data_IF_994797738192
#
_entry.id   IF_994797738192
#
_cell.length_a   1.000
_cell.length_b   1.000
_cell.length_c   1.000
_cell.angle_alpha   90.00
_cell.angle_beta   90.00
_cell.angle_gamma   90.00
#
_symmetry.space_group_name_H-M   'P 1'
#
loop_
_entity.id
_entity.type
_entity.pdbx_description
1 polymer ?
#
# COMPACT_ATOMS: atom_id res chain seq x y z
N UNK A 1 -33.24 -6.24 1.25
CA UNK A 1 -33.30 -5.09 1.14
C UNK A 1 -32.12 -4.26 1.69
N UNK A 2 -31.53 -3.66 0.61
CA UNK A 2 -30.46 -2.94 0.85
C UNK A 2 -30.84 -1.86 1.60
N UNK A 3 -30.10 -1.74 2.73
CA UNK A 3 -30.48 -0.38 3.63
C UNK A 3 -29.52 1.02 2.60
N UNK A 4 -29.78 2.01 2.33
CA UNK A 4 -29.37 2.81 1.62
C UNK A 4 -28.09 3.32 2.73
N UNK A 5 -26.87 3.50 1.88
CA UNK A 5 -25.76 4.23 2.75
C UNK A 5 -26.22 5.74 3.10
N UNK A 6 -26.02 5.74 4.47
CA UNK A 6 -26.11 6.98 5.07
C UNK A 6 -25.59 8.32 4.84
N UNK A 7 -25.73 9.52 4.65
CA UNK A 7 -25.23 10.57 4.20
C UNK A 7 -23.89 11.12 4.91
N UNK A 8 -23.95 10.86 6.51
CA UNK A 8 -23.32 11.11 7.42
C UNK A 8 -22.17 10.17 7.84
N UNK A 9 -22.21 9.01 6.76
CA UNK A 9 -20.63 7.92 6.59
C UNK A 9 -19.76 8.23 5.66
N UNK A 10 -18.62 8.30 6.06
CA UNK A 10 -17.81 8.18 4.79
C UNK A 10 -17.32 6.97 3.91
N UNK A 11 -17.43 7.24 2.60
CA UNK A 11 -16.96 6.38 1.69
C UNK A 11 -15.47 6.32 1.22
N UNK A 12 -14.64 5.36 1.29
CA UNK A 12 -13.12 5.25 1.32
C UNK A 12 -13.20 3.84 0.40
N UNK A 13 -12.25 4.59 -0.68
CA UNK A 13 -11.81 3.41 -1.90
C UNK A 13 -10.55 3.46 -1.83
N UNK A 14 -9.85 2.18 -2.17
CA UNK A 14 -8.63 1.85 -1.24
C UNK A 14 -7.83 0.89 -2.49
N UNK A 15 -7.36 1.06 -3.52
CA UNK A 15 -6.61 0.28 -4.54
C UNK A 15 -5.42 -0.09 -4.54
N UNK A 16 -4.65 -1.13 -4.87
CA UNK A 16 -3.53 -1.44 -4.29
C UNK A 16 -2.89 -1.95 -5.67
N UNK A 17 -1.75 -1.78 -6.08
CA UNK A 17 -1.03 -2.73 -7.73
C UNK A 17 0.20 -2.83 -7.23
N UNK A 18 1.20 -3.79 -7.79
CA UNK A 18 2.11 -4.08 -7.85
C UNK A 18 2.73 -4.12 -9.14
N UNK A 19 3.16 -3.39 -9.84
CA UNK A 19 3.50 -2.96 -11.66
C UNK A 19 4.67 -3.71 -12.06
N UNK A 20 5.24 -4.95 -11.38
CA UNK A 20 6.09 -5.44 -12.13
C UNK A 20 7.52 -4.72 -13.10
N UNK A 21 7.73 -3.81 -12.37
CA UNK A 21 8.46 -2.54 -12.80
C UNK A 21 8.22 -2.12 -14.38
N UNK A 22 6.75 -2.16 -14.85
CA UNK A 22 6.40 -2.23 -15.62
C UNK A 22 5.79 -0.54 -15.83
N UNK A 23 5.71 -0.07 -14.93
CA UNK A 23 5.19 1.70 -14.53
C UNK A 23 5.57 2.76 -15.40
N UNK A 24 6.45 2.49 -16.15
CA UNK A 24 7.03 3.17 -17.03
C UNK A 24 7.01 2.87 -18.45
N UNK A 25 6.75 1.52 -18.61
CA UNK A 25 6.51 1.02 -20.03
C UNK A 25 5.08 0.94 -20.02
N UNK A 26 4.38 1.97 -20.63
CA UNK A 26 2.98 2.80 -20.28
C UNK A 26 2.35 1.21 -22.02
N UNK A 27 1.32 0.94 -21.69
CA UNK A 27 0.02 0.96 -22.37
C UNK A 27 -0.99 2.14 -21.35
N UNK A 28 -1.41 2.94 -22.16
CA UNK A 28 -3.23 3.09 -21.54
C UNK A 28 -3.80 2.39 -21.54
N UNK A 29 -3.38 1.17 -20.15
CA UNK A 29 -4.47 0.72 -19.33
C UNK A 29 -5.65 1.26 -18.90
N UNK A 30 -6.60 1.16 -19.38
CA UNK A 30 -7.92 2.07 -18.97
C UNK A 30 -8.00 1.73 -17.47
N UNK A 31 -7.67 2.85 -16.38
CA UNK A 31 -7.56 2.77 -15.16
C UNK A 31 -9.08 2.85 -14.73
N UNK A 32 -10.64 3.06 -15.65
CA UNK A 32 -11.61 2.82 -15.37
C UNK A 32 -11.82 1.23 -15.17
N UNK A 33 -11.12 0.08 -15.54
CA UNK A 33 -11.63 -1.23 -15.33
C UNK A 33 -11.37 -1.39 -13.44
N UNK A 34 -10.57 -0.35 -13.57
CA UNK A 34 -9.47 -0.67 -11.54
C UNK A 34 -10.75 0.12 -10.76
N UNK A 35 -10.96 1.28 -11.69
CA UNK A 35 -11.28 2.43 -10.57
C UNK A 35 -12.64 2.93 -10.45
N UNK A 36 -13.58 2.54 -11.26
CA UNK A 36 -14.81 2.63 -11.84
C UNK A 36 -15.93 1.24 -11.50
N UNK A 37 -15.42 -0.15 -11.13
CA UNK A 37 -16.48 -0.91 -10.82
C UNK A 37 -17.00 -0.24 -9.41
N UNK A 38 -15.99 -0.10 -8.70
CA UNK A 38 -16.26 0.48 -7.02
C UNK A 38 -17.69 1.69 -7.39
N UNK A 39 -17.86 2.00 -8.04
CA UNK A 39 -18.49 3.47 -8.69
C UNK A 39 -19.70 3.14 -9.14
N UNK A 40 -19.67 2.12 -9.92
CA UNK A 40 -20.92 1.45 -9.56
C UNK A 40 -21.48 0.26 -8.75
N UNK A 41 -20.55 -0.14 -7.75
CA UNK A 41 -21.04 -1.21 -6.63
C UNK A 41 -21.84 0.08 -5.86
N UNK A 42 -21.44 1.05 -5.40
CA UNK A 42 -22.07 2.17 -4.65
C UNK A 42 -23.24 2.43 -5.18
N UNK A 43 -23.74 2.64 -6.69
CA UNK A 43 -24.91 2.96 -6.87
C UNK A 43 -25.74 1.78 -6.78
N UNK A 44 -25.31 0.50 -7.02
CA UNK A 44 -26.43 -0.47 -6.48
C UNK A 44 -26.38 -0.82 -5.04
N UNK A 45 -26.02 -0.32 -4.29
CA UNK A 45 -25.87 -0.33 -2.94
C UNK A 45 -26.77 0.69 -2.27
N UNK A 46 -27.03 1.99 -2.67
CA UNK A 46 -27.55 2.98 -2.30
C UNK A 46 -28.31 3.42 -3.31
N UNK A 47 -29.50 3.89 -2.58
CA UNK A 47 -30.63 4.73 -3.37
C UNK A 47 -30.54 5.82 -3.98
N UNK A 48 -29.35 6.80 -3.91
CA UNK A 48 -28.85 8.08 -4.43
C UNK A 48 -26.99 7.40 -4.70
N UNK A 49 -26.34 7.51 -6.07
CA UNK A 49 -25.35 6.73 -6.05
C UNK A 49 -24.13 7.99 -5.88
N UNK A 50 -23.53 7.46 -5.12
CA UNK A 50 -22.31 8.73 -4.57
C UNK A 50 -20.89 8.08 -5.06
N UNK A 51 -19.93 8.97 -5.39
CA UNK A 51 -18.51 8.56 -5.18
C UNK A 51 -17.85 8.39 -4.18
N UNK A 52 -16.68 8.12 -3.39
CA UNK A 52 -16.27 7.86 -2.54
C UNK A 52 -15.52 9.14 -1.81
N UNK A 53 -15.66 9.65 -0.60
CA UNK A 53 -15.18 10.97 -0.15
C UNK A 53 -13.55 11.07 0.09
N UNK A 54 -12.92 9.72 0.24
CA UNK A 54 -11.56 9.16 -0.08
C UNK A 54 -11.55 8.50 -0.75
N UNK A 55 -10.49 8.68 -2.12
CA UNK A 55 -9.91 7.75 -2.65
C UNK A 55 -7.95 7.82 -2.33
N UNK A 56 -7.88 6.31 -2.28
CA UNK A 56 -6.23 5.68 -1.90
C UNK A 56 -5.79 4.81 -2.43
N UNK A 57 -4.69 5.46 -3.41
CA UNK A 57 -4.23 4.48 -4.13
C UNK A 57 -2.86 4.04 -3.98
N UNK A 58 -2.12 2.74 -3.56
CA UNK A 58 -0.90 2.06 -3.31
C UNK A 58 -0.47 1.61 -4.79
N UNK A 59 0.88 1.45 -4.90
CA UNK A 59 1.70 0.78 -6.54
C UNK A 59 2.90 0.42 -5.36
N UNK A 60 3.97 -0.74 -5.85
CA UNK A 60 4.67 -1.57 -5.81
C UNK A 60 5.32 -1.42 -7.05
N UNK A 61 6.50 -1.94 -6.99
CA UNK A 61 7.87 -1.53 -8.09
C UNK A 61 7.20 -0.73 -9.30
N UNK A 62 6.82 0.61 -9.06
CA UNK A 62 6.21 1.49 -10.10
C UNK A 62 7.27 2.08 -10.89
N UNK A 63 8.44 1.88 -10.43
CA UNK A 63 9.75 2.68 -11.42
C UNK A 63 10.71 1.39 -11.81
N UNK A 64 11.36 1.26 -12.68
CA UNK A 64 12.62 0.50 -12.79
C UNK A 64 13.88 0.99 -11.85
N UNK A 65 13.99 -0.09 -10.97
CA UNK A 65 14.83 -0.32 -10.21
C UNK A 65 16.08 1.16 -9.89
N UNK A 66 16.57 1.06 -11.08
CA UNK A 66 17.61 2.22 -11.32
C UNK A 66 16.85 3.52 -11.68
N UNK A 67 15.57 3.68 -11.67
CA UNK A 67 15.04 5.13 -11.58
C UNK A 67 14.46 5.59 -10.20
N UNK A 68 13.96 4.59 -9.47
CA UNK A 68 13.73 4.57 -8.12
C UNK A 68 14.77 4.74 -7.04
N UNK A 69 16.08 4.37 -7.44
CA UNK A 69 17.07 4.20 -6.76
C UNK A 69 17.47 5.64 -6.62
N UNK A 70 17.66 6.26 -7.90
CA UNK A 70 18.29 7.35 -8.12
C UNK A 70 17.31 8.33 -7.60
N UNK A 71 16.03 8.05 -7.39
CA UNK A 71 14.64 8.35 -6.94
C UNK A 71 14.78 9.77 -8.01
N UNK A 72 14.17 9.64 -9.47
CA UNK A 72 13.94 10.28 -10.51
C UNK A 72 12.39 9.40 -10.68
N UNK A 73 11.72 10.13 -9.57
CA UNK A 73 10.40 9.32 -10.05
C UNK A 73 8.96 10.36 -10.11
N UNK A 74 9.76 11.47 -10.12
CA UNK A 74 8.55 12.89 -10.28
C UNK A 74 7.71 12.55 -11.07
N UNK A 75 8.32 12.77 -12.22
CA UNK A 75 7.62 13.16 -13.66
C UNK A 75 6.65 11.77 -13.99
N UNK A 76 7.06 9.94 -13.25
CA UNK A 76 6.09 9.13 -13.41
C UNK A 76 4.63 9.59 -12.34
N UNK A 77 5.01 9.85 -11.21
CA UNK A 77 4.26 10.91 -10.16
C UNK A 77 3.45 11.51 -10.89
N UNK A 78 3.48 12.61 -11.39
CA UNK A 78 2.80 13.67 -11.74
C UNK A 78 2.01 13.10 -12.95
N UNK A 79 1.97 12.19 -13.83
CA UNK A 79 1.46 11.44 -15.01
C UNK A 79 0.38 10.18 -14.27
N UNK A 80 1.14 9.61 -13.21
CA UNK A 80 0.06 8.91 -12.83
C UNK A 80 -1.31 9.50 -11.67
N UNK A 81 -0.47 10.68 -11.55
CA UNK A 81 -1.88 11.74 -10.36
C UNK A 81 -2.49 11.98 -11.10
N UNK A 82 -2.22 12.44 -12.38
CA UNK A 82 -2.89 13.60 -13.59
C UNK A 82 -4.20 12.20 -14.07
N UNK A 83 -3.65 11.63 -14.24
CA UNK A 83 -4.55 9.94 -14.96
C UNK A 83 -5.53 9.69 -14.25
N UNK A 84 -4.94 9.68 -13.05
CA UNK A 84 -5.81 8.53 -11.94
C UNK A 84 -7.09 9.98 -11.12
N UNK A 85 -6.92 11.16 -11.28
CA UNK A 85 -7.67 11.84 -10.81
C UNK A 85 -8.53 12.43 -12.31
N UNK A 86 -7.94 12.17 -13.42
CA UNK A 86 -9.03 12.21 -14.30
C UNK A 86 -10.02 10.92 -14.57
N UNK A 87 -9.57 9.95 -14.29
CA UNK A 87 -10.43 8.76 -14.17
C UNK A 87 -11.58 8.60 -13.31
N UNK A 88 -10.94 9.07 -11.84
CA UNK A 88 -12.03 9.04 -10.79
C UNK A 88 -13.42 9.77 -11.41
N UNK A 89 -13.09 11.01 -11.55
CA UNK A 89 -13.61 11.95 -12.04
C UNK A 89 -14.73 11.76 -13.13
N UNK A 90 -14.24 11.13 -13.98
CA UNK A 90 -15.27 10.49 -15.36
C UNK A 90 -15.91 9.87 -15.16
N UNK A 91 -15.71 8.88 -14.18
CA UNK A 91 -16.45 7.80 -13.60
C UNK A 91 -17.32 8.05 -12.60
N UNK A 92 -16.80 9.02 -12.02
CA UNK A 92 -17.74 9.38 -10.50
C UNK A 92 -19.44 9.02 -10.74
N UNK A 93 -19.74 8.25 -10.07
CA UNK A 93 -21.55 8.53 -10.46
C UNK A 93 -22.26 9.77 -10.42
N UNK A 94 -21.96 10.89 -9.62
CA UNK A 94 -22.42 12.26 -9.19
C UNK A 94 -21.61 13.15 -9.62
N UNK A 95 -20.28 13.02 -10.53
CA UNK A 95 -19.47 14.04 -11.30
C UNK A 95 -18.50 14.77 -10.19
N UNK A 96 -18.63 13.80 -9.15
CA UNK A 96 -17.68 14.46 -8.09
C UNK A 96 -16.50 15.09 -8.44
N UNK A 97 -16.32 16.01 -8.13
CA UNK A 97 -14.67 16.35 -8.05
C UNK A 97 -13.68 16.08 -6.86
N UNK A 98 -12.01 15.87 -7.40
CA UNK A 98 -11.56 15.47 -6.26
C UNK A 98 -10.16 16.22 -6.24
N UNK A 99 -9.53 16.43 -4.91
CA UNK A 99 -8.22 17.17 -4.86
C UNK A 99 -7.14 16.39 -4.48
N UNK A 100 -5.99 16.56 -4.94
CA UNK A 100 -5.19 15.27 -4.69
C UNK A 100 -4.28 15.81 -2.60
N UNK A 101 -4.78 15.38 -1.85
CA UNK A 101 -4.32 15.76 -0.44
C UNK A 101 -2.96 15.64 -0.68
N UNK A 102 -2.33 14.64 -0.56
CA UNK A 102 -0.83 14.13 -0.57
C UNK A 102 -0.26 13.07 -1.79
N UNK A 103 0.67 13.20 -2.08
CA UNK A 103 1.13 11.69 -3.07
C UNK A 103 2.91 11.40 -2.30
N UNK A 104 2.91 10.62 -1.99
CA UNK A 104 4.46 9.81 -1.85
C UNK A 104 5.17 8.60 -1.99
N UNK A 105 6.36 8.98 -2.21
CA UNK A 105 7.21 7.71 -3.16
C UNK A 105 8.26 7.07 -2.29
N UNK A 106 8.65 6.06 -2.18
CA UNK A 106 10.21 5.62 -1.54
C UNK A 106 10.93 4.48 -2.86
N UNK A 107 11.47 4.94 -3.48
CA UNK A 107 12.12 3.90 -4.62
C UNK A 107 11.21 3.28 -5.63
N UNK A 108 10.28 2.19 -5.30
CA UNK A 108 8.98 2.00 -6.16
C UNK A 108 7.63 1.41 -5.63
N UNK A 109 7.73 1.96 -4.42
CA UNK A 109 6.67 2.58 -3.41
C UNK A 109 6.03 3.53 -3.06
N UNK A 110 4.96 3.58 -4.03
CA UNK A 110 4.11 4.89 -4.02
C UNK A 110 2.75 4.56 -2.96
N UNK A 111 1.97 5.60 -2.89
CA UNK A 111 0.96 6.27 -2.18
C UNK A 111 0.03 7.52 -2.66
N UNK A 112 -1.14 7.69 -3.48
CA UNK A 112 -1.87 8.58 -3.45
C UNK A 112 -2.85 8.63 -2.91
N UNK A 113 -3.38 9.88 -2.30
CA UNK A 113 -4.84 10.06 -1.15
C UNK A 113 -5.46 11.36 -2.16
N UNK A 114 -6.88 10.79 -2.04
CA UNK A 114 -7.35 12.31 -2.88
C UNK A 114 -8.96 12.31 -2.20
N UNK A 115 -9.47 13.28 -1.91
CA UNK A 115 -10.40 13.72 -1.41
C UNK A 115 -11.40 14.59 -2.22
N UNK A 116 -12.65 14.18 -1.62
CA UNK A 116 -14.02 14.67 -2.53
C UNK A 116 -13.79 16.05 -2.09
N UNK A 117 -13.80 17.23 -3.13
CA UNK A 117 -13.77 18.58 -2.83
C UNK A 117 -14.81 18.60 -2.22
N UNK A 118 -16.36 18.62 -2.73
CA UNK A 118 -17.56 18.63 -2.34
C UNK A 118 -17.99 17.97 -0.88
N UNK A 119 -17.32 18.26 0.11
CA UNK A 119 -17.27 17.31 1.42
C UNK A 119 -15.93 17.53 2.14
N UNK A 120 -15.38 16.51 2.70
CA UNK A 120 -14.37 15.94 3.17
C UNK A 120 -12.93 16.73 3.12
N UNK A 121 -12.63 17.43 1.39
CA UNK A 121 -11.04 17.99 1.81
C UNK A 121 -11.76 19.46 1.97
N UNK A 122 -12.54 19.92 2.19
CA UNK A 122 -12.46 21.36 2.96
C UNK A 122 -12.53 21.05 4.54
N UNK A 123 -12.38 19.76 4.97
CA UNK A 123 -12.21 19.68 6.64
C UNK A 123 -10.70 19.06 6.77
N UNK A 124 -9.82 19.00 5.72
CA UNK A 124 -9.08 18.16 6.49
C UNK A 124 -7.85 18.99 6.50
N UNK A 125 -6.93 18.67 7.46
CA UNK A 125 -6.30 19.64 8.13
C UNK A 125 -4.97 18.78 8.80
N UNK A 126 -3.87 19.33 9.04
CA UNK A 126 -2.76 18.45 9.32
C UNK A 126 -1.89 17.58 8.40
N UNK A 127 -1.90 17.76 7.30
CA UNK A 127 -1.63 16.57 6.07
C UNK A 127 -0.29 16.51 6.02
N UNK A 128 0.50 14.95 6.48
CA UNK A 128 1.16 14.71 7.01
C UNK A 128 2.04 13.20 5.84
N UNK A 129 2.98 12.72 5.47
CA UNK A 129 3.92 11.79 4.90
C UNK A 129 5.11 11.82 5.51
N UNK A 130 5.20 9.75 5.47
CA UNK A 130 6.66 9.55 6.29
C UNK A 130 6.85 8.15 5.52
N UNK A 131 7.91 7.79 5.33
CA UNK A 131 8.81 6.37 4.76
C UNK A 131 9.33 5.65 5.41
N UNK A 132 9.82 4.53 5.05
CA UNK A 132 10.97 3.68 5.75
C UNK A 132 11.20 3.01 4.65
N UNK A 133 12.70 2.11 4.95
CA UNK A 133 12.81 1.09 4.10
C UNK A 133 13.04 -0.06 4.56
N UNK A 134 12.88 -1.01 4.62
CA UNK A 134 13.63 -2.25 4.76
C UNK A 134 14.62 -3.61 4.01
N UNK A 135 14.48 -3.21 2.67
CA UNK A 135 15.74 -3.59 2.02
C UNK A 135 16.62 -3.77 2.23
N UNK A 136 18.08 -4.43 1.93
CA UNK A 136 19.20 -4.82 2.61
C UNK A 136 19.85 -3.10 2.85
N UNK A 137 20.12 -2.85 4.12
CA UNK A 137 20.76 -1.60 5.13
C UNK A 137 19.76 -0.61 4.96
N UNK A 138 18.36 -1.11 5.24
CA UNK A 138 17.19 -0.28 5.19
C UNK A 138 17.26 0.76 3.49
N UNK A 139 17.44 -0.04 2.87
CA UNK A 139 16.84 0.71 1.53
C UNK A 139 15.70 0.19 0.90
N UNK A 140 15.36 1.33 0.06
CA UNK A 140 14.01 1.76 -0.32
C UNK A 140 13.52 1.11 -0.93
N UNK A 141 14.02 -0.34 -1.45
CA UNK A 141 13.28 -1.30 -2.74
C UNK A 141 12.53 -2.43 -2.34
N UNK A 142 12.40 -2.50 -0.17
CA UNK A 142 11.17 -2.94 -0.12
C UNK A 142 11.03 -2.14 1.25
N UNK A 143 9.84 -1.74 1.89
CA UNK A 143 9.47 -1.05 2.73
C UNK A 143 7.92 -0.29 3.17
N UNK A 144 7.78 0.42 3.00
CA UNK A 144 6.62 1.39 3.66
C UNK A 144 6.42 2.87 3.26
N UNK A 145 5.75 3.50 2.65
CA UNK A 145 4.95 4.77 2.74
C UNK A 145 3.82 5.19 2.98
N UNK A 146 3.72 6.15 4.18
CA UNK A 146 2.60 7.04 4.59
C UNK A 146 1.83 8.21 4.28
N UNK A 147 0.78 8.23 4.06
CA UNK A 147 -0.27 9.58 4.41
C UNK A 147 -0.92 9.37 5.75
N UNK A 148 -0.95 10.71 6.61
CA UNK A 148 -1.60 10.66 7.79
C UNK A 148 -2.46 12.55 7.25
N UNK A 149 -3.86 12.27 7.89
CA UNK A 149 -4.26 13.60 7.70
C UNK A 149 -5.59 13.59 8.54
N UNK A 150 -6.02 15.01 9.07
CA UNK A 150 -7.16 14.80 9.71
C UNK A 150 -7.96 15.46 9.38
N UNK A 151 -9.67 14.88 9.84
CA UNK A 151 -10.68 15.76 9.17
C UNK A 151 -10.99 16.68 11.05
N UNK A 152 -11.70 17.58 10.58
CA UNK A 152 -12.16 18.63 11.82
C UNK A 152 -13.03 19.84 11.22
N UNK A 153 -14.08 19.63 11.67
CA UNK A 153 -14.62 21.20 12.07
C UNK A 153 -14.23 22.19 12.04
N UNK A 154 -13.97 22.92 10.99
CA UNK A 154 -12.72 24.13 10.82
C UNK A 154 -14.08 25.26 11.16
N UNK A 155 -14.78 25.40 10.87
CA UNK A 155 -16.23 26.30 11.13
C UNK A 155 -16.42 27.39 12.28
N UNK A 156 -15.67 26.55 13.79
CA UNK A 156 -16.38 26.90 15.06
C UNK A 156 -14.46 27.38 15.31
N UNK A 157 -14.66 28.40 16.34
CA UNK A 157 -13.25 29.26 16.59
C UNK A 157 -12.69 28.19 18.03
N UNK A 158 -14.04 27.00 18.44
CA UNK A 158 -13.46 26.14 19.42
C UNK A 158 -13.21 24.72 18.34
N UNK A 159 -11.45 24.76 18.30
CA UNK A 159 -11.10 23.78 17.44
C UNK A 159 -11.31 22.44 18.34
N UNK A 160 -12.79 21.91 17.13
CA UNK A 160 -12.79 19.99 17.62
C UNK A 160 -11.28 19.12 17.38
N UNK A 161 -11.30 18.18 18.15
CA UNK A 161 -9.90 17.50 17.53
C UNK A 161 -10.45 16.70 16.55
N UNK A 162 -11.61 16.33 15.79
CA UNK A 162 -11.69 15.96 15.25
C UNK A 162 -10.84 13.82 14.79
N UNK A 163 -10.70 13.82 14.03
CA UNK A 163 -10.47 11.96 13.44
C UNK A 163 -9.37 12.31 12.93
N UNK A 164 -8.24 11.18 12.70
CA UNK A 164 -6.97 10.94 12.47
C UNK A 164 -7.10 9.75 11.21
N UNK A 165 -7.21 10.21 10.09
CA UNK A 165 -7.04 9.37 9.09
C UNK A 165 -5.34 8.53 8.16
N UNK A 166 -5.15 7.43 8.44
CA UNK A 166 -3.77 6.73 8.35
C UNK A 166 -3.75 5.57 7.23
N UNK A 167 -3.32 5.95 6.06
CA UNK A 167 -2.89 5.10 4.92
C UNK A 167 -1.10 4.77 5.07
N UNK A 168 -0.84 3.19 4.90
CA UNK A 168 0.15 3.29 4.67
C UNK A 168 0.10 1.83 3.44
N UNK A 169 0.93 2.15 2.28
CA UNK A 169 1.47 1.51 1.43
C UNK A 169 2.68 0.67 1.94
N UNK A 170 2.63 -0.68 1.14
CA UNK A 170 3.83 -1.40 1.64
C UNK A 170 4.02 -2.45 0.75
N UNK A 171 5.31 -3.07 0.89
CA UNK A 171 6.58 -3.59 -0.19
C UNK A 171 6.93 -4.20 0.96
N UNK A 172 6.60 -5.56 0.84
CA UNK A 172 7.30 -6.61 2.07
C UNK A 172 8.31 -7.64 1.46
N UNK A 173 9.63 -8.68 1.94
CA UNK A 173 10.21 -9.28 1.52
C UNK A 173 9.55 -10.49 1.10
N UNK A 174 9.75 -10.88 -0.62
CA UNK A 174 9.43 -11.45 -1.51
C UNK A 174 9.85 -12.72 -1.01
N UNK A 175 9.40 -14.19 -1.71
CA UNK A 175 9.28 -15.50 -1.33
C UNK A 175 8.66 -16.01 -0.62
N UNK A 176 8.43 -17.55 -0.65
CA UNK A 176 7.71 -18.10 0.43
C UNK A 176 8.18 -18.32 1.90
N UNK A 177 9.65 -19.20 1.50
CA UNK A 177 10.12 -19.49 2.67
C UNK A 177 10.75 -18.08 3.81
N UNK A 178 10.50 -17.31 3.38
CA UNK A 178 10.55 -16.16 4.13
C UNK A 178 9.71 -15.23 5.02
N UNK A 179 9.38 -16.15 5.59
CA UNK A 179 7.56 -15.51 6.62
C UNK A 179 8.40 -15.16 7.55
N UNK A 180 9.41 -15.19 8.49
CA UNK A 180 10.16 -14.18 9.12
C UNK A 180 10.51 -13.39 9.12
N UNK A 181 10.79 -13.25 7.60
CA UNK A 181 11.51 -11.05 7.43
C UNK A 181 10.39 -10.91 6.58
N UNK A 182 9.50 -11.34 6.46
CA UNK A 182 8.16 -10.07 6.26
C UNK A 182 7.29 -9.88 7.73
N UNK A 183 7.62 -10.83 9.13
CA UNK A 183 7.35 -10.28 10.21
C UNK A 183 8.36 -9.44 10.67
N UNK A 184 9.21 -9.76 10.71
CA UNK A 184 10.27 -8.50 10.54
C UNK A 184 10.31 -7.32 10.05
N UNK A 185 9.91 -7.25 8.45
CA UNK A 185 9.72 -5.67 8.03
C UNK A 185 7.99 -5.16 8.20
N UNK A 186 7.23 -6.10 9.19
CA UNK A 186 6.33 -5.44 9.87
C UNK A 186 6.73 -4.65 10.33
N UNK A 187 7.16 -5.38 11.66
CA UNK A 187 7.49 -4.36 13.51
C UNK A 187 8.32 -3.65 12.89
N UNK A 188 9.28 -3.82 12.18
CA UNK A 188 10.05 -2.55 11.66
C UNK A 188 9.51 -1.36 11.09
N UNK A 189 8.79 -1.18 10.64
CA UNK A 189 7.69 -0.48 9.93
C UNK A 189 6.88 0.05 10.54
N UNK A 190 6.19 -0.64 11.63
CA UNK A 190 5.76 0.16 12.68
C UNK A 190 6.45 0.95 13.35
N UNK A 191 7.38 0.31 14.00
CA UNK A 191 8.64 1.34 14.85
C UNK A 191 9.14 2.20 14.21
N UNK A 192 9.12 1.99 12.67
CA UNK A 192 10.23 3.53 11.90
C UNK A 192 9.48 4.46 10.96
N UNK A 193 8.30 3.70 10.71
CA UNK A 193 6.78 4.67 9.68
C UNK A 193 6.28 5.34 10.98
N UNK A 194 7.38 6.32 10.99
CA UNK A 194 6.93 7.53 12.39
C UNK A 194 5.99 9.11 11.78
N UNK A 195 5.06 9.62 12.29
CA UNK A 195 4.76 10.60 12.24
C UNK A 195 4.60 11.33 13.22
N UNK A 196 5.43 13.04 12.89
CA UNK A 196 4.80 13.96 14.61
C UNK A 196 3.77 13.26 15.58
N UNK A 197 3.98 14.03 16.74
CA UNK A 197 2.71 13.99 17.73
C UNK A 197 1.41 14.22 17.28
N UNK A 198 0.49 13.92 17.57
CA UNK A 198 -0.86 14.45 17.80
C UNK A 198 -1.09 15.46 18.06
N UNK A 199 -1.84 16.39 17.35
CA UNK A 199 -2.39 17.55 17.69
C UNK A 199 -2.97 17.37 19.43
N UNK A 200 -2.81 18.64 20.05
CA UNK A 200 -3.56 18.35 21.77
C UNK A 200 -2.97 17.70 22.86
N UNK A 201 -1.87 16.67 21.98
CA UNK A 201 -1.00 15.81 23.36
C UNK A 201 -0.01 16.47 24.05
N UNK A 202 0.00 16.20 25.07
CA UNK A 202 1.19 16.82 25.63
C UNK A 202 2.63 16.62 25.64
N UNK A 203 2.79 15.30 25.15
CA UNK A 203 3.99 14.55 24.72
C UNK A 203 4.13 15.08 22.69
N UNK A 204 5.59 15.50 22.92
CA UNK A 204 5.79 15.88 21.02
C UNK A 204 6.49 14.84 20.37
N UNK A 205 6.88 13.54 21.30
CA UNK A 205 7.21 12.35 20.69
C UNK A 205 6.58 11.82 19.24
N UNK A 206 7.81 11.86 18.25
CA UNK A 206 6.98 11.23 17.29
C UNK A 206 5.86 9.54 17.68
N UNK A 207 4.96 10.01 16.97
CA UNK A 207 3.95 8.13 17.21
C UNK A 207 3.88 7.76 15.85
N UNK A 208 3.58 6.32 16.34
CA UNK A 208 3.41 5.19 15.24
C UNK A 208 2.12 5.45 14.02
N UNK A 209 1.85 4.58 13.34
CA UNK A 209 0.84 4.78 12.44
C UNK A 209 -0.26 4.15 13.36
N UNK A 210 -0.45 3.58 14.40
CA UNK A 210 -1.44 3.17 15.11
C UNK A 210 -1.90 4.45 16.13
N UNK A 211 -1.13 5.60 16.22
CA UNK A 211 -1.87 6.65 16.81
C UNK A 211 -2.24 7.79 15.99
N UNK A 212 -3.47 6.60 15.61
CA UNK A 212 -4.90 7.46 14.95
C UNK A 212 -5.90 7.10 14.68
N UNK A 213 -7.28 7.16 14.33
CA UNK A 213 -8.44 6.80 14.56
C UNK A 213 -9.38 5.99 13.92
N UNK A 214 -8.46 6.46 12.12
CA UNK A 214 -8.79 5.13 11.36
C UNK A 214 -7.48 5.00 10.69
N UNK A 215 -7.12 3.65 10.32
CA UNK A 215 -5.78 3.25 9.49
C UNK A 215 -5.62 1.91 8.66
N UNK A 216 -5.57 2.66 7.52
CA UNK A 216 -5.86 1.55 6.36
C UNK A 216 -4.50 1.32 5.85
N UNK A 217 -4.15 0.41 5.80
CA UNK A 217 -2.63 -1.22 5.41
C UNK A 217 -3.24 -1.66 4.17
N UNK A 218 -1.99 -1.37 2.95
CA UNK A 218 -2.23 -1.54 1.63
C UNK A 218 -0.81 -2.52 1.09
N UNK A 219 -0.65 -2.73 0.06
CA UNK A 219 0.11 -3.61 -0.45
C UNK A 219 0.14 -5.00 -0.83
N UNK A 220 1.63 -4.88 -1.41
CA UNK A 220 2.59 -6.17 -1.84
C UNK A 220 2.86 -6.72 -0.98
N UNK A 221 1.99 -7.54 0.29
CA UNK A 221 2.65 -8.11 1.45
C UNK A 221 3.44 -8.91 1.20
N UNK A 222 3.32 -10.16 -0.04
CA UNK A 222 3.86 -11.13 -0.36
C UNK A 222 4.33 -11.97 0.82
N UNK A 223 3.05 -12.46 1.33
CA UNK A 223 2.76 -13.66 2.33
C UNK A 223 1.90 -14.47 1.57
N UNK A 224 2.41 -15.80 1.56
CA UNK A 224 2.27 -16.78 0.56
C UNK A 224 1.09 -17.80 1.04
N UNK A 225 0.59 -19.06 0.23
CA UNK A 225 0.09 -20.08 0.53
C UNK A 225 0.84 -21.36 1.52
N UNK A 226 1.22 -21.79 2.64
CA UNK A 226 2.05 -23.10 2.86
C UNK A 226 1.22 -24.07 3.34
N UNK A 227 1.41 -25.67 2.67
CA UNK A 227 0.96 -26.63 2.83
C UNK A 227 1.46 -26.94 3.83
N UNK A 228 1.32 -27.58 5.04
CA UNK A 228 2.31 -27.82 5.84
C UNK A 228 2.37 -29.67 5.33
N UNK A 229 3.55 -30.26 5.64
CA UNK A 229 4.33 -31.35 4.76
C UNK A 229 3.30 -32.30 4.76
N UNK A 230 2.65 -32.56 6.48
CA UNK A 230 1.42 -33.39 6.61
C UNK A 230 0.14 -33.06 5.63
N UNK A 231 0.54 -32.64 4.96
CA UNK A 231 -0.97 -31.88 3.69
C UNK A 231 -0.64 -33.46 2.93
N UNK A 232 -1.70 -34.08 2.19
CA UNK A 232 -1.97 -35.27 1.34
C UNK A 232 -1.22 -34.15 -0.17
N UNK A 233 -1.49 -33.12 -0.66
CA UNK A 233 -0.64 -32.55 -1.68
C UNK A 233 0.21 -31.75 -0.91
N UNK A 234 1.07 -31.67 -0.06
CA UNK A 234 2.50 -31.16 -0.24
C UNK A 234 3.76 -31.26 -1.08
N UNK A 235 3.31 -32.73 -2.04
CA UNK A 235 4.00 -32.40 -3.01
C UNK A 235 4.15 -32.00 -4.20
N UNK A 236 3.09 -31.50 -4.72
CA UNK A 236 2.50 -30.90 -5.73
C UNK A 236 1.59 -29.43 -5.10
N UNK A 237 2.39 -28.97 -4.68
CA UNK A 237 1.21 -27.20 -3.81
C UNK A 237 0.90 -26.82 -5.18
N UNK A 238 1.73 -26.29 -6.17
CA UNK A 238 1.57 -26.10 -7.03
C UNK A 238 0.45 -26.26 -7.97
N UNK A 239 -0.20 -27.59 -8.49
CA UNK A 239 -1.19 -28.11 -9.10
C UNK A 239 -2.04 -27.53 -8.49
N UNK A 240 -1.62 -28.58 -6.64
CA UNK A 240 -3.39 -28.19 -6.23
C UNK A 240 -4.04 -26.98 -5.64
N UNK A 241 -3.14 -25.89 -5.53
CA UNK A 241 -3.47 -24.78 -4.95
C UNK A 241 -4.24 -24.35 -6.96
N UNK A 242 -3.55 -24.44 -7.72
CA UNK A 242 -3.94 -24.07 -9.23
C UNK A 242 -5.17 -24.66 -9.22
N UNK A 243 -5.83 -25.59 -9.17
CA UNK A 243 -6.77 -26.29 -9.12
C UNK A 243 -8.12 -25.51 -7.95
N UNK A 244 -7.72 -25.38 -6.78
CA UNK A 244 -8.32 -25.19 -5.71
C UNK A 244 -9.18 -24.15 -5.97
N UNK A 245 -7.69 -22.85 -6.60
CA UNK A 245 -8.70 -21.37 -7.03
C UNK A 245 -9.75 -21.42 -8.01
N UNK A 246 -10.08 -22.77 -8.36
CA UNK A 246 -11.45 -22.23 -9.36
C UNK A 246 -12.58 -22.20 -8.89
N UNK A 247 -12.76 -22.99 -7.81
CA UNK A 247 -13.91 -22.68 -7.43
C UNK A 247 -14.37 -22.06 -5.83
N UNK A 248 -15.07 -21.45 -5.49
CA UNK A 248 -15.22 -20.68 -4.13
C UNK A 248 -15.18 -21.25 -2.61
N UNK A 249 -15.55 -22.65 -2.83
CA UNK A 249 -15.63 -23.45 -1.63
C UNK A 249 -14.14 -23.93 -1.12
N UNK A 250 -13.30 -24.41 -2.27
CA UNK A 250 -12.14 -25.03 -2.64
C UNK A 250 -11.34 -23.76 -2.21
N UNK A 251 -11.22 -22.58 -2.61
CA UNK A 251 -10.80 -21.23 -1.68
C UNK A 251 -10.99 -21.09 -0.67
N UNK A 252 -11.93 -20.90 -0.06
CA UNK A 252 -12.59 -20.79 1.07
C UNK A 252 -11.51 -21.95 2.50
N UNK A 253 -11.53 -22.75 2.01
CA UNK A 253 -10.29 -23.84 2.84
C UNK A 253 -9.07 -23.59 2.47
N UNK A 254 -8.65 -23.35 1.32
CA UNK A 254 -7.48 -23.24 0.89
C UNK A 254 -6.61 -21.69 1.39
N UNK A 255 -7.49 -20.79 1.56
CA UNK A 255 -7.58 -19.70 2.91
C UNK A 255 -6.84 -19.67 4.56
N UNK A 256 -7.15 -21.05 4.95
CA UNK A 256 -6.54 -21.66 6.09
C UNK A 256 -5.32 -21.55 6.17
N UNK A 257 -4.28 -22.06 4.99
CA UNK A 257 -2.84 -22.13 4.66
C UNK A 257 -2.24 -20.69 3.89
N UNK A 258 -2.82 -19.86 4.16
CA UNK A 258 -2.54 -17.91 3.76
C UNK A 258 -1.45 -17.84 5.21
N UNK A 259 -0.48 -17.78 5.33
CA UNK A 259 0.70 -17.34 5.94
C UNK A 259 0.07 -15.74 6.52
N UNK A 260 -0.52 -14.81 6.09
CA UNK A 260 -0.80 -13.96 6.39
C UNK A 260 -1.63 -13.73 7.51
N UNK A 261 -3.28 -14.75 6.78
CA UNK A 261 -4.25 -14.93 8.00
C UNK A 261 -3.58 -15.59 8.91
N UNK A 262 -2.46 -16.89 8.99
CA UNK A 262 -2.35 -17.96 10.15
C UNK A 262 -1.41 -16.79 11.12
N UNK A 263 -0.77 -16.11 10.69
CA UNK A 263 0.28 -15.37 11.35
C UNK A 263 -0.65 -13.75 12.22
N UNK A 264 -1.87 -13.43 11.79
CA UNK A 264 -2.57 -12.30 11.79
C UNK A 264 -3.28 -12.89 13.20
N UNK A 265 -3.55 -14.25 12.94
CA UNK A 265 -4.73 -14.90 14.53
C UNK A 265 -3.64 -15.40 15.27
N UNK A 266 -2.48 -15.24 14.98
CA UNK A 266 -1.44 -15.63 16.01
C UNK A 266 -1.39 -14.28 16.95
N UNK A 267 -1.50 -13.32 15.96
CA UNK A 267 -1.54 -11.96 16.99
C UNK A 267 0.30 -11.44 16.28
N UNK A 268 0.95 -12.39 15.77
CA UNK A 268 2.33 -11.44 15.60
C UNK A 268 2.41 -10.65 14.27
N UNK A 269 1.33 -10.26 13.87
CA UNK A 269 1.44 -9.09 12.55
C UNK A 269 0.15 -8.38 13.15
N UNK A 270 0.29 -7.46 12.26
CA UNK A 270 -1.04 -6.81 12.08
C UNK A 270 -2.31 -7.31 12.96
N UNK A 271 -1.78 -6.49 14.29
CA UNK A 271 -2.67 -6.46 15.83
C UNK A 271 -3.47 -5.62 15.74
N UNK A 272 -4.84 -6.12 15.86
CA UNK A 272 -5.65 -4.98 15.84
C UNK A 272 -6.56 -4.86 14.34
N UNK A 273 -5.83 -5.44 12.92
CA UNK A 273 -6.33 -5.21 12.14
C UNK A 273 -7.26 -6.08 11.86
N UNK A 274 -7.99 -5.95 10.52
CA UNK A 274 -9.40 -6.75 9.78
C UNK A 274 -9.48 -6.50 8.29
N UNK A 275 -9.70 -7.26 7.21
CA UNK A 275 -9.78 -7.75 6.46
C UNK A 275 -11.16 -8.48 5.62
N UNK A 276 -11.24 -7.74 4.44
CA UNK A 276 -12.75 -8.36 3.81
C UNK A 276 -12.12 -9.89 3.75
N UNK A 277 -12.68 -10.58 2.75
CA UNK A 277 -13.33 -12.10 2.12
C UNK A 277 -12.07 -12.07 1.20
N UNK A 278 -10.70 -12.04 1.53
CA UNK A 278 -10.11 -12.12 0.32
C UNK A 278 -9.90 -13.42 -0.81
N UNK A 279 -10.18 -14.24 0.04
CA UNK A 279 -10.63 -15.86 -0.51
C UNK A 279 -11.46 -15.96 -1.52
N UNK A 280 -12.33 -14.50 -1.59
CA UNK A 280 -13.92 -14.22 -2.50
C UNK A 280 -13.27 -14.62 -4.11
N UNK A 281 -12.14 -13.75 -4.49
CA UNK A 281 -11.32 -13.97 -5.59
C UNK A 281 -10.12 -14.71 -5.79
N UNK A 282 -9.51 -15.19 -6.81
CA UNK A 282 -8.59 -16.25 -7.12
C UNK A 282 -7.52 -15.07 -6.56
N UNK A 283 -6.35 -16.07 -6.36
CA UNK A 283 -4.88 -15.28 -6.27
C UNK A 283 -4.59 -14.26 -7.05
N UNK A 284 -4.23 -13.23 -6.51
CA UNK A 284 -3.54 -11.75 -6.86
C UNK A 284 -2.05 -12.31 -8.04
N UNK A 285 -1.30 -13.29 -7.59
CA UNK A 285 0.25 -13.29 -7.99
C UNK A 285 0.50 -14.99 -8.14
N UNK A 286 1.22 -15.54 -9.02
CA UNK A 286 1.91 -15.44 -10.09
C UNK A 286 1.13 -15.16 -11.43
N UNK A 287 0.95 -14.39 -12.31
CA UNK A 287 0.69 -14.63 -13.67
C UNK A 287 1.53 -14.32 -14.38
N UNK A 288 0.99 -15.05 -15.69
CA UNK A 288 1.64 -14.99 -17.28
C UNK A 288 1.05 -13.89 -17.79
N UNK A 289 2.69 -13.02 -18.15
CA UNK A 289 2.49 -11.63 -18.73
C UNK A 289 1.09 -11.97 -20.06
N UNK A 290 -0.01 -11.30 -20.37
CA UNK A 290 -0.46 -11.23 -20.99
C UNK A 290 -1.96 -11.85 -21.21
N UNK A 291 -1.48 -12.85 -20.08
CA UNK A 291 -2.87 -13.89 -19.13
C UNK A 291 -3.94 -13.38 -18.59
N UNK A 292 -4.87 -13.25 -19.00
CA UNK A 292 -5.96 -13.14 -17.86
C UNK A 292 -6.08 -14.08 -16.74
N UNK A 293 -6.08 -15.04 -16.91
CA UNK A 293 -6.30 -16.37 -15.92
C UNK A 293 -5.34 -17.53 -16.28
N UNK A 294 -4.11 -17.02 -16.27
CA UNK A 294 -2.81 -18.17 -16.23
C UNK A 294 -1.89 -17.91 -15.10
N UNK A 295 -1.34 -18.81 -14.42
CA UNK A 295 -0.74 -18.76 -13.62
C UNK A 295 1.07 -19.25 -13.89
N UNK A 296 1.68 -18.30 -13.55
CA UNK A 296 3.12 -18.99 -14.10
C UNK A 296 3.82 -20.72 -13.59
N UNK A 297 3.75 -21.68 -13.88
CA UNK A 297 4.13 -22.68 -13.15
C UNK A 297 5.65 -22.51 -12.22
N UNK A 298 6.16 -22.03 -12.63
CA UNK A 298 7.50 -21.79 -11.40
C UNK A 298 7.59 -21.62 -10.38
N UNK A 299 6.11 -20.59 -10.02
CA UNK A 299 5.92 -20.39 -8.74
C UNK A 299 4.55 -20.28 -8.50
N UNK A 300 3.90 -20.93 -7.05
CA UNK A 300 2.91 -21.00 -6.55
C UNK A 300 2.24 -19.87 -6.43
N UNK A 301 0.51 -19.97 -7.04
CA UNK A 301 -0.28 -18.74 -6.53
C UNK A 301 -0.35 -17.96 -5.14
N UNK A 302 -0.97 -17.13 -4.96
CA UNK A 302 -0.55 -16.49 -3.89
C UNK A 302 -1.40 -15.08 -3.94
N UNK A 303 -2.38 -14.75 -2.36
CA UNK A 303 -2.89 -13.78 -2.13
C UNK A 303 -1.61 -12.60 -1.86
N UNK A 304 -0.64 -11.59 -2.89
CA UNK A 304 0.33 -11.27 -1.70
C UNK A 304 -0.45 -9.92 -2.30
N UNK A 305 -1.23 -9.26 -2.69
CA UNK A 305 -1.70 -7.93 -2.65
C UNK A 305 -3.28 -7.89 -1.68
N UNK A 306 -2.86 -6.80 -0.41
CA UNK A 306 -3.72 -7.18 0.53
C UNK A 306 -4.19 -5.91 1.10
N UNK A 307 -5.67 -5.61 1.70
CA UNK A 307 -6.08 -4.28 1.82
C UNK A 307 -6.51 -5.05 3.59
N UNK A 308 -6.15 -4.54 4.40
CA UNK A 308 -6.43 -3.91 5.66
C UNK A 308 -6.67 -3.18 6.44
N UNK A 309 -7.81 -2.94 7.70
CA UNK A 309 -8.04 -1.60 8.22
C UNK A 309 -8.48 -2.10 9.63
N UNK A 310 -8.39 -1.04 9.98
CA UNK A 310 -9.04 -0.81 12.01
C UNK A 310 -9.61 0.97 12.06
N UNK A 311 -10.33 0.54 12.79
CA UNK A 311 -11.30 2.08 13.30
C UNK A 311 -11.35 2.17 15.01
N UNK A 312 -11.00 3.35 15.93
CA UNK A 312 -11.01 3.17 17.29
C UNK A 312 -12.54 3.03 17.56
N UNK A 313 -13.34 2.77 16.96
CA UNK A 313 -14.53 2.24 17.54
C UNK A 313 -14.56 0.30 17.31
N UNK A 314 -13.39 -0.18 16.62
CA UNK A 314 -13.27 -1.68 16.77
C UNK A 314 -13.37 -2.03 18.23
N UNK A 315 -14.20 -3.33 18.64
CA UNK A 315 -13.70 -4.33 19.60
C UNK A 315 -12.10 -4.86 19.95
N UNK A 316 -11.53 -4.77 20.58
CA UNK A 316 -10.34 -5.65 21.33
C UNK A 316 -10.69 -6.96 21.04
N UNK A 317 -11.51 -7.44 21.57
CA UNK A 317 -12.09 -8.89 21.88
C UNK A 317 -12.41 -9.32 20.02
N UNK A 318 -13.15 -9.00 19.39
CA UNK A 318 -13.70 -9.47 18.23
C UNK A 318 -12.76 -9.15 17.11
N UNK A 319 -11.70 -10.07 16.85
CA UNK A 319 -10.86 -9.70 15.26
C UNK A 319 -11.11 -10.24 14.12
N UNK A 320 -12.27 -10.69 13.99
CA UNK A 320 -12.70 -10.75 12.65
C UNK A 320 -13.80 -9.69 11.76
N UNK A 321 -14.92 -9.05 13.07
CA UNK A 321 -15.42 -8.12 12.73
C UNK A 321 -15.27 -6.39 12.75
N UNK A 322 -15.18 -5.63 12.07
CA UNK A 322 -14.94 -3.81 12.03
C UNK A 322 -16.09 -3.39 12.45
N UNK A 323 -16.42 -2.24 12.79
CA UNK A 323 -17.42 -1.06 12.56
C UNK A 323 -16.88 -0.47 11.01
N UNK A 324 -16.03 -1.21 10.41
CA UNK A 324 -15.94 -0.94 8.89
C UNK A 324 -16.58 -1.26 8.88
N UNK A 325 -17.29 -1.24 7.48
CA UNK A 325 -18.09 -2.16 6.40
C UNK A 325 -17.41 -2.67 5.51
N UNK A 326 -16.55 -3.47 4.79
CA UNK A 326 -16.48 -3.74 3.82
C UNK A 326 -17.36 -3.95 2.71
N UNK A 327 -17.98 -3.24 1.32
CA UNK A 327 -18.92 -2.93 0.72
C UNK A 327 -18.38 -3.63 -0.24
N UNK A 328 -17.22 -3.67 -0.97
CA UNK A 328 -16.85 -4.59 -2.17
C UNK A 328 -15.08 -5.00 -1.73
N UNK A 329 -14.30 -5.70 -1.75
CA UNK A 329 -13.30 -6.31 -1.88
C UNK A 329 -12.95 -7.42 -2.69
N UNK A 330 -12.54 -7.14 -4.22
CA UNK A 330 -12.29 -7.51 -5.39
C UNK A 330 -10.69 -7.42 -6.47
N UNK A 331 -10.82 -8.07 -7.09
CA UNK A 331 -9.59 -7.95 -8.07
C UNK A 331 -9.38 -7.89 -9.48
N UNK A 332 -8.90 -7.36 -10.67
CA UNK A 332 -9.28 -6.74 -11.73
C UNK A 332 -8.29 -7.80 -12.66
N UNK A 333 -9.04 -9.02 -13.29
CA UNK A 333 -8.72 -9.99 -13.89
C UNK A 333 -7.56 -9.26 -15.42
N UNK A 334 -8.50 -8.63 -16.14
CA UNK A 334 -8.51 -7.58 -16.93
C UNK A 334 -6.96 -6.67 -16.94
N UNK A 335 -5.98 -6.98 -15.98
CA UNK A 335 -5.07 -6.04 -15.95
C UNK A 335 -4.25 -7.15 -16.18
N UNK A 336 -2.83 -7.23 -17.48
CA UNK A 336 -2.45 -8.75 -18.08
C UNK A 336 -0.23 -7.68 -18.11
N UNK A 337 -0.56 -6.90 -17.92
CA UNK A 337 0.99 -6.09 -18.12
C UNK A 337 1.78 -6.43 -16.89
N UNK A 338 1.27 -6.73 -15.70
CA UNK A 338 1.82 -7.06 -14.62
C UNK A 338 2.14 -8.44 -14.19
N UNK A 339 2.73 -9.28 -13.45
CA UNK A 339 2.16 -10.62 -12.90
C UNK A 339 1.64 -10.66 -11.79
N UNK A 340 1.18 -9.17 -11.17
CA UNK A 340 0.42 -8.83 -10.44
C UNK A 340 -1.31 -8.62 -11.16
N UNK A 341 -2.11 -9.05 -10.40
CA UNK A 341 -3.52 -8.33 -10.69
C UNK A 341 -3.81 -7.39 -9.52
N UNK A 342 -4.08 -6.29 -10.25
CA UNK A 342 -4.40 -4.99 -9.11
C UNK A 342 -5.67 -5.64 -8.06
N UNK A 343 -5.72 -5.13 -7.07
CA UNK A 343 -6.79 -5.52 -5.93
C UNK A 343 -7.88 -3.83 -5.67
N UNK A 344 -8.94 -3.72 -5.47
CA UNK A 344 -9.64 -2.69 -4.60
C UNK A 344 -10.24 -3.72 -3.61
N UNK A 345 -10.21 -2.38 -2.55
CA UNK A 345 -11.86 -2.26 -1.68
C UNK A 345 -12.68 -1.10 -1.47
N UNK A 346 -13.83 -0.97 -1.29
CA UNK A 346 -14.99 0.23 -0.85
C UNK A 346 -15.43 -0.10 0.53
N UNK A 347 -14.96 1.24 1.43
CA UNK A 347 -15.08 0.91 2.86
C UNK A 347 -16.23 1.94 3.32
N UNK A 348 -17.46 1.30 3.73
CA UNK A 348 -18.22 2.68 4.37
C UNK A 348 -17.69 2.32 5.77
N UNK A 349 -16.57 3.46 6.53
CA UNK A 349 -16.42 3.77 7.89
C UNK A 349 -18.00 4.53 8.61
N UNK A 350 -17.62 3.90 10.05
CA UNK A 350 -18.90 4.20 11.21
C UNK A 350 -18.88 5.44 10.67
N UNK A 351 -20.39 6.20 11.63
CA UNK A 351 -20.20 7.34 11.39
C UNK A 351 -19.23 8.15 12.93
N UNK A 352 -18.82 9.45 12.46
CA UNK A 352 -18.01 10.50 13.19
C UNK A 352 -18.74 10.55 14.44
N UNK A 353 -17.75 10.42 15.64
CA UNK A 353 -17.74 10.68 16.75
C UNK A 353 -18.57 11.98 17.15
N UNK A 354 -19.56 11.39 17.58
CA UNK A 354 -20.71 12.43 18.38
C UNK A 354 -20.09 12.90 19.23
N UNK A 355 -19.40 14.03 19.40
CA UNK A 355 -18.47 15.08 20.34
C UNK A 355 -19.80 15.45 21.13
N UNK A 356 -20.59 15.17 22.63
CA UNK A 356 -21.32 15.63 23.43
C UNK A 356 -20.32 16.99 24.09
N UNK A 357 -20.83 18.18 24.06
CA UNK A 357 -20.43 19.31 24.34
C UNK A 357 -19.94 19.54 26.06
N UNK A 358 -20.62 18.69 26.88
CA UNK A 358 -20.58 18.95 28.03
C UNK A 358 -19.73 17.70 29.16
N UNK A 359 -18.17 17.50 28.99
CA UNK A 359 -17.01 16.74 29.46
C UNK A 359 -16.34 17.40 29.08
N UNK A 360 -15.24 17.36 30.21
CA UNK A 360 -13.83 18.13 30.10
C UNK A 360 -13.15 17.45 29.48
N UNK A 361 -13.45 16.05 29.19
CA UNK A 361 -11.96 15.21 28.60
C UNK A 361 -11.97 15.07 27.32
N UNK A 362 -12.70 15.85 26.47
CA UNK A 362 -13.33 15.58 24.69
C UNK A 362 -11.93 16.77 23.77
N UNK A 363 -10.89 17.18 24.60
CA UNK A 363 -9.91 17.47 23.69
C UNK A 363 -9.06 16.48 23.01
N UNK A 364 -9.14 15.34 23.09
CA UNK A 364 -7.95 14.14 22.46
C UNK A 364 -9.26 13.42 21.55
N UNK A 365 -7.82 13.28 20.25
CA UNK A 365 -8.50 12.69 18.89
C UNK A 365 -8.74 11.08 19.61
N UNK A 366 -9.55 10.54 19.13
CA UNK A 366 -9.70 8.77 19.50
C UNK A 366 -8.86 8.27 18.67
N UNK A 367 -8.41 7.46 19.28
CA UNK A 367 -7.08 6.70 18.70
C UNK A 367 -7.55 4.92 18.71
N UNK A 368 -6.94 4.41 17.64
CA UNK A 368 -7.19 2.85 18.08
C UNK A 368 -6.87 1.85 19.34
N UNK A 369 -8.03 1.26 19.62
CA UNK A 369 -7.53 0.34 20.99
C UNK A 369 -6.71 -0.84 20.52
N UNK A 370 -5.44 -1.33 21.80
CA UNK A 370 -5.13 -1.72 21.05
C UNK A 370 -4.98 -3.23 22.85
N UNK A 371 -4.83 -4.20 22.56
CA UNK A 371 -4.59 -4.86 23.69
C UNK A 371 -3.41 -4.81 24.23
N UNK A 372 -3.57 -4.84 25.59
CA UNK A 372 -2.54 -4.57 26.60
C UNK A 372 -1.00 -5.46 26.35
N UNK A 373 -1.51 -6.54 25.41
CA UNK A 373 0.39 -7.28 25.71
C UNK A 373 0.91 -6.49 24.13
N UNK A 374 0.31 -5.46 23.42
CA UNK A 374 0.63 -4.88 22.02
C UNK A 374 1.06 -3.92 22.36
N UNK A 375 2.23 -2.81 21.84
CA UNK A 375 2.42 -1.51 22.41
C UNK A 375 3.41 -1.25 21.20
N UNK A 376 2.83 -0.75 20.39
CA UNK A 376 4.13 -0.19 19.44
C UNK A 376 4.67 1.05 19.88
N UNK A 377 5.93 0.50 19.80
CA UNK A 377 6.79 1.90 20.07
C UNK A 377 7.65 2.23 18.76
N UNK A 378 7.79 3.53 19.09
CA UNK A 378 8.64 4.19 18.49
C UNK A 378 10.02 3.55 17.94
N UNK A 379 10.51 3.39 17.18
CA UNK A 379 12.04 3.06 17.21
C UNK A 379 13.22 4.17 17.37
N UNK A 380 14.17 4.51 18.29
CA UNK A 380 15.24 5.58 18.31
C UNK A 380 16.02 5.68 17.33
N UNK A 381 15.97 4.99 16.48
CA UNK A 381 17.05 5.02 15.23
C UNK A 381 16.29 5.12 14.23
N UNK A 382 14.64 5.51 13.98
CA UNK A 382 13.88 5.62 12.64
C UNK A 382 14.76 5.87 12.04
N UNK A 383 15.22 7.49 12.21
CA UNK A 383 15.55 8.31 10.94
C UNK A 383 17.15 8.24 11.18
N UNK A 384 17.85 7.24 11.69
CA UNK A 384 19.37 6.64 11.42
C UNK A 384 18.97 5.99 10.11
N UNK A 385 18.22 4.84 10.79
CA UNK A 385 17.74 3.97 9.51
C UNK A 385 17.44 4.12 8.60
N UNK A 386 16.50 5.22 8.33
CA UNK A 386 15.77 6.02 7.05
C UNK A 386 16.40 7.07 6.03
N UNK A 387 17.63 7.49 6.81
CA UNK A 387 18.20 8.36 5.90
C UNK A 387 19.50 7.48 4.87
N UNK A 388 20.39 6.32 6.45
CA UNK A 388 21.16 5.27 5.69
C UNK A 388 20.75 4.46 4.64
N UNK A 389 19.58 3.98 4.73
CA UNK A 389 18.87 3.24 3.54
C UNK A 389 19.31 4.43 2.12
N UNK A 390 18.35 5.49 2.15
CA UNK A 390 18.39 6.75 1.26
C UNK A 390 19.73 6.82 0.87
N UNK A 391 20.55 6.85 1.71
CA UNK A 391 21.91 7.45 1.15
C UNK A 391 22.49 5.75 -0.11
N UNK A 392 22.29 4.40 0.97
CA UNK A 392 22.63 3.53 -0.13
C UNK A 392 21.98 3.59 -1.41
N UNK A 393 20.59 3.77 -1.26
CA UNK A 393 19.37 3.83 -2.42
C UNK A 393 20.56 4.72 -3.11
N UNK A 394 20.75 6.38 -3.15
CA UNK A 394 21.47 7.26 -4.26
C UNK A 394 22.60 6.75 -4.27
N UNK A 395 23.29 5.96 -3.76
CA UNK A 395 24.70 5.34 -4.34
C UNK A 395 24.22 4.13 -5.40
N UNK A 396 23.82 3.55 -5.30
CA UNK A 396 23.13 2.21 -6.04
C UNK A 396 22.49 3.05 -7.33
N UNK A 397 21.72 3.55 -6.65
CA UNK A 397 20.83 4.41 -8.15
C UNK A 397 21.65 5.03 -9.16
N UNK A 398 22.56 5.82 -8.78
CA UNK A 398 23.24 6.60 -9.64
C UNK A 398 24.45 5.60 -10.16
N UNK A 399 25.16 4.85 -9.79
CA UNK A 399 26.11 4.08 -10.13
C UNK A 399 25.27 3.17 -10.94
N UNK A 400 24.14 2.47 -11.08
CA UNK A 400 23.15 2.31 -12.10
C UNK A 400 22.94 2.58 -12.99
N UNK A 401 22.16 3.99 -12.64
CA UNK A 401 21.68 4.75 -14.02
C UNK A 401 23.29 5.15 -14.76
N UNK A 402 24.20 5.19 -14.06
CA UNK A 402 25.00 5.82 -15.11
C UNK A 402 25.77 4.76 -16.03
N UNK A 403 25.73 3.46 -15.68
CA UNK A 403 26.19 2.38 -16.05
C UNK A 403 25.14 2.47 -17.33
N UNK A 404 23.80 2.53 -17.10
CA UNK A 404 22.92 2.16 -18.11
C UNK A 404 22.96 3.43 -19.27
N UNK A 405 23.19 4.54 -18.86
CA UNK A 405 23.92 5.49 -19.89
C UNK A 405 24.86 5.46 -20.73
N UNK A 406 25.64 4.88 -20.04
CA UNK A 406 26.98 4.22 -20.81
C UNK A 406 26.94 3.40 -21.52
N UNK A 407 25.82 2.68 -21.42
CA UNK A 407 25.60 1.31 -22.59
C UNK A 407 24.48 1.82 -23.45
N UNK A 408 23.48 2.92 -23.40
CA UNK A 408 22.63 3.22 -24.40
C UNK A 408 21.73 2.67 -24.34
N UNK A 409 21.30 2.55 -22.49
CA UNK A 409 20.05 2.32 -22.10
C UNK A 409 20.75 0.68 -21.78
N UNK A 410 21.51 0.20 -21.74
CA UNK A 410 21.82 -1.01 -21.32
C UNK A 410 23.34 -0.80 -19.95
N UNK A 411 22.53 -1.67 -18.74
CA UNK A 411 23.63 -1.39 -17.99
C UNK A 411 25.09 -2.46 -18.14
N UNK A 412 24.47 -3.69 -18.68
CA UNK A 412 25.61 -4.69 -19.16
C UNK A 412 26.75 -4.27 -20.09
N UNK A 413 25.96 -3.67 -21.09
CA UNK A 413 26.56 -2.75 -22.36
C UNK A 413 27.75 -1.55 -21.30
N UNK A 414 26.92 -0.70 -20.55
CA UNK A 414 27.84 0.57 -20.20
C UNK A 414 29.04 0.30 -19.04
N UNK A 415 28.91 -1.10 -18.80
CA UNK A 415 30.11 -1.69 -17.07
C UNK A 415 31.36 -2.41 -18.67
N UNK A 416 30.47 -2.88 -19.78
CA UNK A 416 31.52 -3.24 -20.52
C UNK A 416 32.33 -1.90 -21.41
N UNK A 417 31.60 -1.00 -22.06
CA UNK A 417 32.00 0.21 -22.15
C UNK A 417 32.62 1.05 -21.19
N UNK A 418 32.57 0.97 -19.83
CA UNK A 418 33.46 1.93 -19.08
C UNK A 418 35.06 0.93 -18.76
N UNK A 419 35.01 -0.17 -18.21
CA UNK A 419 35.92 -0.78 -18.47
C UNK A 419 37.16 -0.72 -19.71
N UNK A 420 36.57 -0.48 -21.01
CA UNK A 420 36.89 -0.25 -22.59
C UNK A 420 37.41 0.93 -22.05
N UNK A 421 37.03 1.80 -21.51
CA UNK A 421 37.35 3.19 -21.69
C UNK A 421 38.07 3.75 -20.68
N UNK A 422 38.12 3.30 -19.39
CA UNK A 422 39.55 3.25 -18.61
C UNK A 422 40.58 2.42 -19.08
N UNK A 423 40.28 1.28 -19.90
CA UNK A 423 41.82 0.43 -20.35
C UNK A 423 42.19 1.72 -21.44
N UNK A 424 41.88 2.16 -21.91
CA UNK A 424 41.84 2.94 -23.01
C UNK A 424 42.58 4.20 -22.65
N UNK A 425 42.16 4.54 -22.00
CA UNK A 425 42.75 6.63 -21.28
C UNK A 425 44.09 6.09 -19.99
N UNK A 426 43.94 4.56 -19.47
CA UNK A 426 45.13 4.37 -18.97
C UNK A 426 45.96 3.89 -19.82
N UNK A 427 45.99 3.02 -21.26
CA UNK A 427 47.24 2.86 -22.41
C UNK A 427 47.30 4.61 -22.42
N UNK A 428 46.46 5.43 -22.50
CA UNK A 428 46.75 6.91 -23.80
C UNK A 428 47.86 8.03 -23.00
N UNK A 429 47.48 7.60 -21.16
CA UNK A 429 47.91 8.25 -20.35
C UNK A 429 49.43 7.88 -20.44
N UNK A 430 49.63 6.34 -20.23
CA UNK A 430 51.06 5.11 -19.92
C UNK A 430 52.15 6.18 -21.33
N UNK A 431 51.25 5.87 -22.81
CA UNK A 431 51.65 6.45 -23.92
C UNK A 431 52.74 7.82 -23.63
N UNK A 432 51.73 9.14 -23.09
CA UNK A 432 51.92 10.18 -23.23
C UNK A 432 53.33 10.62 -22.22
N UNK A 433 53.24 10.17 -20.85
CA UNK A 433 54.50 9.70 -20.29
C UNK A 433 56.08 9.18 -20.92
N UNK A 434 55.42 8.11 -21.88
CA UNK A 434 57.16 7.50 -22.34
C UNK A 434 57.19 8.37 -23.91
N UNK A 435 57.03 9.44 -23.82
CA UNK A 435 57.49 11.03 -24.66
C UNK A 435 57.82 11.83 -24.01
#
# INVERSE_FOLDING_TARGET
MSAAIPKDQLLVQIASYNTALQGSTGLPQNLVDWLSPTLQVSSFLSHSPRGPDVVAVGFQELLPLHLGLSGASKSVIDKRSSHILSQIETHSPDKAKYSLLASIVNVGVALLVYARDEGIARQVCDVQTSWTGCGPGFMGNKGAVGVRFRVSDVSDDDKRPGETYTFVCAHLTAHQQKLQHRIADFHHIVGTLLFPALPFNEDKSPTTMYSTSHLFFLGDLNFRIDLPNSHPMSADPHAYISEALKEPESRETLKEFDQLLVERRKRSVFVGFREGAFWQFPCTYKHCLGAVDQYDVKRTPAWTDRIMYTTYSDSLEDMETSQIRNLLYTYIPSYTISDHKPIISLLLLPPPSSFDSNLDDQRKIPTIPLPGFYTPVPDSLATLKRYTGRTLDRIVGFTWWLFTLLGAGSAVVGIFNFFIGATAYKWWRTSRSST
#
